data_IF_806942322387
#
_entry.id   IF_806942322387
#
_cell.length_a   1.000
_cell.length_b   1.000
_cell.length_c   1.000
_cell.angle_alpha   90.00
_cell.angle_beta   90.00
_cell.angle_gamma   90.00
#
_symmetry.space_group_name_H-M   'P 1'
#
loop_
_entity.id
_entity.type
_entity.pdbx_description
1 polymer ?
#
# COMPACT_ATOMS: atom_id res chain seq x y z
N UNK A 1 7.77 17.20 -15.89
CA UNK A 1 7.48 16.03 -16.90
C UNK A 1 8.47 14.83 -17.32
N UNK A 2 9.37 15.31 -17.52
CA UNK A 2 10.70 14.41 -17.77
C UNK A 2 11.35 13.45 -16.36
N UNK A 3 11.53 14.37 -15.27
CA UNK A 3 11.99 13.75 -14.38
C UNK A 3 11.02 12.36 -13.49
N UNK A 4 9.77 12.97 -13.90
CA UNK A 4 8.62 12.17 -13.20
C UNK A 4 8.51 10.74 -13.95
N UNK A 5 8.89 10.99 -15.50
CA UNK A 5 9.08 9.66 -16.26
C UNK A 5 10.10 8.83 -15.68
N UNK A 6 11.09 9.48 -15.84
CA UNK A 6 12.78 9.10 -14.89
C UNK A 6 12.11 8.14 -13.98
N UNK A 7 11.95 9.09 -12.74
CA UNK A 7 11.81 7.86 -11.71
C UNK A 7 10.70 7.29 -11.49
N UNK A 8 9.44 7.45 -12.52
CA UNK A 8 8.48 5.98 -12.95
C UNK A 8 9.38 4.81 -13.21
N UNK A 9 9.91 5.08 -14.64
CA UNK A 9 10.54 4.08 -14.94
C UNK A 9 11.54 3.28 -14.35
N UNK A 10 12.47 4.38 -13.60
CA UNK A 10 13.74 3.90 -12.56
C UNK A 10 12.87 2.76 -11.45
N UNK A 11 11.50 3.25 -10.82
CA UNK A 11 10.74 2.62 -9.98
C UNK A 11 10.45 1.13 -10.17
N UNK A 12 9.53 1.35 -11.78
CA UNK A 12 9.00 0.59 -12.20
C UNK A 12 10.02 -1.00 -12.24
N UNK A 13 10.98 -0.98 -12.76
CA UNK A 13 12.39 -1.19 -13.06
C UNK A 13 13.17 -2.04 -11.87
N UNK A 14 13.13 -1.42 -10.92
CA UNK A 14 13.60 -1.99 -9.33
C UNK A 14 12.46 -2.87 -9.16
N UNK A 15 10.88 -2.23 -9.29
CA UNK A 15 9.90 -3.14 -8.67
C UNK A 15 9.50 -4.55 -9.33
N UNK A 16 9.80 -4.36 -10.82
CA UNK A 16 9.93 -5.40 -11.51
C UNK A 16 10.81 -6.60 -11.56
N UNK A 17 11.92 -6.07 -10.89
CA UNK A 17 13.26 -6.89 -10.76
C UNK A 17 13.12 -7.94 -9.37
N UNK A 18 12.55 -7.14 -7.93
CA UNK A 18 12.61 -7.15 -6.73
C UNK A 18 11.16 -8.18 -6.77
N UNK A 19 10.22 -8.39 -8.03
CA UNK A 19 8.85 -8.75 -7.89
C UNK A 19 9.48 -10.51 -8.42
N UNK A 20 10.40 -10.71 -9.89
CA UNK A 20 10.89 -11.84 -10.18
C UNK A 20 11.64 -12.86 -8.66
N UNK A 21 12.66 -11.66 -8.55
CA UNK A 21 13.57 -12.09 -7.06
C UNK A 21 12.41 -12.97 -6.01
N UNK A 22 11.22 -12.39 -5.98
CA UNK A 22 10.72 -12.94 -4.73
C UNK A 22 10.08 -14.59 -5.58
N UNK A 23 9.46 -14.31 -6.65
CA UNK A 23 9.06 -15.43 -7.33
C UNK A 23 10.25 -16.39 -7.39
N UNK A 24 11.49 -16.21 -7.75
CA UNK A 24 12.11 -17.41 -7.34
C UNK A 24 12.25 -18.17 -5.95
N UNK A 25 12.68 -17.38 -4.99
CA UNK A 25 12.77 -17.38 -3.54
C UNK A 25 11.44 -18.08 -3.38
N UNK A 26 10.31 -17.69 -3.00
CA UNK A 26 9.51 -18.67 -3.29
C UNK A 26 8.59 -19.35 -4.09
N UNK A 27 9.61 -19.82 -5.21
CA UNK A 27 9.08 -20.94 -6.24
C UNK A 27 7.67 -20.68 -6.69
N UNK A 28 7.03 -19.58 -6.77
CA UNK A 28 5.86 -19.34 -7.69
C UNK A 28 6.15 -18.74 -9.04
N UNK A 29 4.81 -18.36 -9.18
CA UNK A 29 4.90 -17.62 -10.61
C UNK A 29 3.44 -16.42 -10.08
N UNK A 30 3.40 -15.04 -9.96
CA UNK A 30 3.16 -14.40 -10.14
C UNK A 30 2.38 -13.32 -11.66
N UNK A 31 1.58 -13.13 -11.13
CA UNK A 31 0.40 -12.41 -12.22
C UNK A 31 1.28 -11.11 -12.55
N UNK A 32 1.69 -10.38 -13.85
CA UNK A 32 2.74 -9.22 -13.59
C UNK A 32 2.19 -8.21 -12.69
N UNK A 33 0.62 -7.88 -12.64
CA UNK A 33 0.50 -6.78 -11.57
C UNK A 33 1.20 -7.45 -10.01
N UNK A 34 1.02 -8.37 -9.62
CA UNK A 34 0.83 -9.03 -8.32
C UNK A 34 2.85 -9.08 -7.97
N UNK A 35 3.40 -9.17 -9.46
CA UNK A 35 4.82 -9.25 -9.38
C UNK A 35 5.61 -7.82 -9.40
N UNK A 36 5.05 -6.31 -9.53
CA UNK A 36 5.05 -5.42 -9.57
C UNK A 36 5.04 -4.87 -8.09
N UNK A 37 3.61 -5.06 -7.87
CA UNK A 37 3.34 -4.96 -6.41
C UNK A 37 3.93 -5.38 -5.16
N UNK A 38 4.30 -6.74 -5.74
CA UNK A 38 5.25 -7.85 -4.14
C UNK A 38 6.54 -6.82 -4.39
N UNK A 39 7.04 -6.96 -5.62
CA UNK A 39 8.36 -6.27 -5.63
C UNK A 39 8.42 -4.84 -5.06
N UNK A 40 7.64 -4.04 -5.35
CA UNK A 40 7.44 -2.54 -4.43
C UNK A 40 7.34 -3.42 -2.77
N UNK A 41 7.20 -3.63 -2.56
CA UNK A 41 6.61 -4.73 -1.28
C UNK A 41 8.49 -4.78 -0.60
N UNK A 42 9.05 -5.40 -1.70
CA UNK A 42 9.86 -6.41 -0.89
C UNK A 42 11.42 -5.36 -1.30
N UNK A 43 11.31 -3.97 -2.19
CA UNK A 43 11.91 -3.16 -2.10
C UNK A 43 12.01 -1.91 -0.90
N UNK A 44 10.67 -1.89 -0.38
CA UNK A 44 10.65 -1.17 0.15
C UNK A 44 11.25 -1.72 1.99
N UNK A 45 10.97 -3.05 1.57
CA UNK A 45 11.62 -3.62 2.90
C UNK A 45 12.77 -3.56 3.10
N UNK A 46 13.50 -3.77 2.18
CA UNK A 46 15.12 -3.76 1.74
C UNK A 46 15.72 -2.17 2.12
N UNK A 47 14.66 -1.10 1.39
CA UNK A 47 15.26 0.26 1.35
C UNK A 47 14.80 0.29 2.89
N UNK A 48 13.74 0.16 3.87
CA UNK A 48 13.47 0.02 4.74
C UNK A 48 14.77 -0.44 5.77
N UNK A 49 15.51 -1.24 5.91
CA UNK A 49 16.17 -1.88 6.52
C UNK A 49 18.02 -1.32 6.09
N UNK A 50 17.91 -0.53 5.09
CA UNK A 50 19.20 0.02 4.54
C UNK A 50 19.09 1.44 5.47
N UNK A 51 18.28 2.02 5.50
CA UNK A 51 17.61 3.47 5.85
C UNK A 51 17.64 3.59 7.45
N UNK A 52 17.89 2.15 7.84
CA UNK A 52 18.07 2.13 9.61
C UNK A 52 19.83 2.58 10.03
N UNK A 53 20.31 2.01 8.85
CA UNK A 53 21.88 2.35 9.56
C UNK A 53 22.80 3.46 8.37
N UNK A 54 22.33 3.79 7.30
CA UNK A 54 22.42 4.94 6.29
C UNK A 54 21.29 5.86 5.27
N UNK A 55 21.65 6.77 5.37
CA UNK A 55 20.86 7.99 4.91
C UNK A 55 19.86 7.47 3.10
N UNK A 56 19.30 7.52 2.71
CA UNK A 56 18.44 7.10 1.36
C UNK A 56 19.17 8.14 0.27
N UNK A 57 20.21 8.21 -0.04
CA UNK A 57 21.21 9.02 -1.10
C UNK A 57 20.74 8.46 -2.48
N UNK A 58 21.46 8.91 -3.37
CA UNK A 58 21.28 8.42 -4.61
C UNK A 58 22.20 7.30 -4.89
N UNK A 59 23.62 7.22 -4.31
CA UNK A 59 24.06 6.17 -4.09
C UNK A 59 23.42 4.53 -3.64
N UNK A 60 22.47 4.92 -2.84
CA UNK A 60 21.26 3.69 -2.81
C UNK A 60 20.87 2.99 -3.92
N UNK A 61 20.66 3.99 -4.22
CA UNK A 61 19.49 4.06 -5.94
C UNK A 61 20.54 3.29 -6.50
N UNK A 62 21.30 3.64 -7.39
CA UNK A 62 22.39 3.03 -7.86
C UNK A 62 22.53 1.68 -7.30
N UNK A 63 23.04 1.27 -6.41
CA UNK A 63 23.35 0.22 -5.59
C UNK A 63 22.14 -0.88 -5.87
N UNK A 64 21.30 -0.20 -5.94
CA UNK A 64 19.56 -1.07 -6.46
C UNK A 64 19.40 -1.16 -7.96
N UNK A 65 20.08 -0.41 -8.19
CA UNK A 65 20.08 -0.58 -9.69
C UNK A 65 20.68 -1.22 -10.22
N UNK A 66 22.02 -1.07 -9.85
CA UNK A 66 23.51 -1.57 -10.16
C UNK A 66 22.78 -3.76 -9.74
N UNK A 67 22.45 -3.73 -8.43
CA UNK A 67 21.86 -5.13 -8.28
C UNK A 67 20.88 -5.56 -9.24
N UNK A 68 20.02 -4.95 -9.59
CA UNK A 68 18.69 -5.33 -10.59
C UNK A 68 19.51 -5.46 -11.58
N UNK A 69 20.09 -4.70 -12.11
CA UNK A 69 21.35 -4.98 -13.60
C UNK A 69 22.26 -6.72 -13.94
N UNK A 70 22.51 -6.60 -12.54
CA UNK A 70 23.18 -8.12 -12.69
C UNK A 70 22.56 -9.04 -12.40
N UNK A 71 21.34 -8.98 -11.71
CA UNK A 71 20.38 -9.93 -11.32
C UNK A 71 19.61 -10.05 -12.80
N UNK A 72 19.07 -9.40 -13.42
CA UNK A 72 18.27 -9.49 -14.64
C UNK A 72 19.11 -9.93 -15.84
N UNK A 73 20.35 -9.48 -15.73
CA UNK A 73 21.26 -10.36 -16.51
C UNK A 73 21.36 -11.82 -16.62
N UNK A 74 21.80 -12.16 -15.90
CA UNK A 74 21.21 -13.75 -15.72
C UNK A 74 19.93 -14.18 -15.99
N UNK A 75 18.19 -12.78 -15.52
CA UNK A 75 17.14 -13.81 -15.73
C UNK A 75 16.88 -13.15 -17.33
N UNK A 76 17.69 -12.77 -18.08
CA UNK A 76 17.13 -12.48 -19.32
C UNK A 76 15.87 -12.78 -19.99
N UNK A 77 15.59 -14.53 -19.71
CA UNK A 77 14.62 -15.32 -20.22
C UNK A 77 13.38 -14.81 -19.82
N UNK A 78 13.38 -14.25 -18.56
CA UNK A 78 11.74 -14.09 -17.45
C UNK A 78 11.63 -12.73 -18.11
N UNK A 79 12.63 -11.89 -18.42
CA UNK A 79 12.58 -10.55 -18.65
C UNK A 79 11.40 -10.34 -19.99
N UNK A 80 11.56 -11.66 -20.84
CA UNK A 80 11.08 -11.17 -22.59
C UNK A 80 9.66 -11.74 -22.27
N UNK A 81 9.31 -12.31 -21.48
CA UNK A 81 7.57 -12.97 -21.29
C UNK A 81 6.84 -11.79 -20.62
N UNK A 82 7.89 -10.59 -20.16
CA UNK A 82 7.15 -9.34 -19.21
C UNK A 82 6.56 -8.56 -20.21
N UNK A 83 7.37 -7.88 -21.50
CA UNK A 83 7.31 -6.79 -21.95
C UNK A 83 5.86 -7.09 -23.03
N UNK A 84 5.54 -8.53 -23.27
CA UNK A 84 4.54 -8.69 -24.06
C UNK A 84 3.22 -9.36 -23.77
N UNK A 85 3.59 -9.58 -22.09
CA UNK A 85 2.05 -10.42 -21.48
C UNK A 85 1.21 -9.43 -21.54
N UNK A 86 1.13 -8.10 -20.73
CA UNK A 86 0.16 -7.52 -20.67
C UNK A 86 -0.47 -6.86 -21.87
N UNK A 87 -0.25 -6.11 -22.80
CA UNK A 87 -0.16 -5.28 -23.76
C UNK A 87 -1.01 -6.33 -25.18
N UNK A 88 -1.48 -7.64 -25.31
CA UNK A 88 -1.85 -8.45 -25.79
C UNK A 88 -2.76 -7.80 -26.64
N UNK A 89 -3.61 -6.27 -26.49
CA UNK A 89 -4.41 -5.72 -27.35
C UNK A 89 -4.38 -4.27 -27.87
N UNK A 90 -4.02 -4.00 -28.40
CA UNK A 90 -4.39 -2.45 -28.87
C UNK A 90 -5.35 -1.90 -28.09
N UNK A 91 -6.90 -2.50 -27.97
CA UNK A 91 -7.66 -1.74 -27.47
C UNK A 91 -7.45 -1.00 -26.00
N UNK A 92 -6.58 -2.10 -25.70
CA UNK A 92 -6.73 -1.77 -23.63
C UNK A 92 -5.92 -0.57 -23.52
N UNK A 93 -4.59 -0.53 -24.69
CA UNK A 93 -3.70 0.31 -24.46
C UNK A 93 -4.46 1.93 -25.05
N UNK A 94 -5.47 1.87 -25.71
CA UNK A 94 -5.88 2.80 -26.52
C UNK A 94 -7.15 3.58 -25.35
N UNK A 95 -7.38 2.69 -24.78
CA UNK A 95 -8.20 2.75 -23.39
C UNK A 95 -7.84 3.35 -22.14
N UNK A 96 -6.82 2.92 -21.98
CA UNK A 96 -5.57 3.19 -21.03
C UNK A 96 -5.25 4.46 -21.11
N UNK A 97 -4.85 4.68 -21.93
CA UNK A 97 -3.89 5.78 -22.74
C UNK A 97 -4.43 7.40 -21.68
N UNK A 98 -5.58 7.20 -21.89
CA UNK A 98 -6.10 8.75 -21.72
C UNK A 98 -6.14 9.33 -19.95
N UNK A 99 -6.29 8.07 -19.76
CA UNK A 99 -6.18 8.19 -17.86
C UNK A 99 -4.74 7.84 -17.39
N UNK A 100 -3.92 7.51 -18.51
CA UNK A 100 -2.49 7.67 -18.22
C UNK A 100 -2.11 8.56 -18.22
N UNK A 101 -2.12 9.82 -19.02
CA UNK A 101 -1.74 10.59 -19.63
C UNK A 101 -2.40 12.03 -19.12
N UNK A 102 -3.83 11.98 -18.33
CA UNK A 102 -4.06 12.52 -17.54
C UNK A 102 -3.58 12.42 -15.91
N UNK A 103 -3.05 11.30 -15.82
CA UNK A 103 -2.36 11.13 -14.40
C UNK A 103 -1.05 11.39 -14.49
N UNK A 104 -0.30 11.48 -15.37
CA UNK A 104 0.45 12.15 -15.63
C UNK A 104 0.62 14.13 -15.61
N UNK A 105 -0.24 13.97 -16.35
CA UNK A 105 -0.12 15.54 -16.44
C UNK A 105 -0.33 15.79 -14.91
N UNK A 106 -1.34 15.63 -14.78
CA UNK A 106 -1.79 15.57 -12.89
C UNK A 106 -0.36 15.54 -11.91
N UNK A 107 0.57 14.43 -11.70
CA UNK A 107 1.47 14.94 -10.79
C UNK A 107 2.38 15.05 -11.60
N UNK A 108 2.29 16.26 -11.91
CA UNK A 108 3.17 17.53 -12.72
C UNK A 108 2.92 18.85 -11.78
N UNK A 109 1.96 18.74 -10.98
CA UNK A 109 1.33 19.97 -10.07
C UNK A 109 1.87 19.47 -8.48
N UNK A 110 1.83 21.15 -7.67
CA UNK A 110 2.74 20.83 -6.36
C UNK A 110 1.47 20.02 -5.25
N UNK A 111 2.35 19.04 -4.72
CA UNK A 111 1.84 18.44 -3.39
C UNK A 111 0.35 19.25 -3.35
N UNK A 112 -0.78 18.31 -3.57
CA UNK A 112 -2.10 18.62 -3.39
C UNK A 112 -2.60 18.47 -1.40
N UNK A 113 -2.21 17.33 -0.96
CA UNK A 113 -2.42 16.46 -0.21
C UNK A 113 -2.05 17.55 1.19
N UNK A 114 -2.74 18.07 1.95
CA UNK A 114 -2.20 18.84 2.99
C UNK A 114 -1.22 18.42 3.84
N UNK A 115 -1.53 17.06 4.56
CA UNK A 115 0.09 16.89 4.99
C UNK A 115 1.52 16.47 4.48
N UNK A 116 1.20 16.58 3.09
CA UNK A 116 2.58 16.71 2.08
C UNK A 116 3.71 17.59 3.28
N UNK A 117 3.00 19.26 3.17
CA UNK A 117 3.45 19.99 3.25
C UNK A 117 3.42 20.02 5.05
N UNK A 118 2.80 19.36 5.80
CA UNK A 118 2.81 19.74 7.01
C UNK A 118 4.08 18.45 7.45
N UNK A 119 4.47 17.56 7.01
CA UNK A 119 5.03 16.14 7.28
C UNK A 119 5.35 15.69 6.33
N UNK A 120 5.02 15.09 5.40
CA UNK A 120 5.38 13.67 4.51
C UNK A 120 6.74 14.13 3.93
N UNK A 121 7.00 15.10 2.87
CA UNK A 121 8.10 15.56 2.76
C UNK A 121 9.47 15.81 3.30
N UNK A 122 8.85 16.56 4.59
CA UNK A 122 10.05 17.02 5.88
C UNK A 122 10.23 15.73 6.30
N UNK A 123 9.33 14.37 6.47
CA UNK A 123 9.92 12.92 6.81
C UNK A 123 10.89 12.36 5.85
N UNK A 124 10.34 12.76 4.47
CA UNK A 124 11.16 11.78 3.44
C UNK A 124 12.49 12.67 3.56
N UNK A 125 12.72 14.06 3.38
CA UNK A 125 14.36 14.82 3.49
C UNK A 125 15.14 14.48 4.72
N UNK A 126 14.15 13.70 6.00
CA UNK A 126 15.27 13.24 6.93
C UNK A 126 15.92 11.65 6.28
N UNK A 127 14.77 10.99 5.90
CA UNK A 127 15.17 9.58 5.21
C UNK A 127 16.39 9.92 4.68
N UNK A 128 16.52 10.73 3.28
CA UNK A 128 17.46 10.98 2.62
C UNK A 128 19.19 11.50 2.65
N UNK A 129 18.80 12.28 4.36
CA UNK A 129 19.75 13.27 4.62
C UNK A 129 20.61 12.42 6.30
N UNK A 130 20.00 11.58 6.69
CA UNK A 130 20.03 11.00 7.85
C UNK A 130 20.04 9.41 7.51
N UNK A 131 20.91 8.82 8.62
CA UNK A 131 19.94 7.56 9.02
C UNK A 131 18.94 7.50 9.88
N UNK A 132 18.37 6.52 10.39
CA UNK A 132 17.12 7.08 11.47
C UNK A 132 17.32 7.31 12.55
N UNK A 133 16.76 8.49 12.92
CA UNK A 133 17.42 9.47 14.12
C UNK A 133 16.87 9.08 15.34
N UNK A 134 17.46 8.98 17.08
CA UNK A 134 16.80 8.86 18.08
C UNK A 134 15.76 9.66 18.26
N UNK A 135 14.66 9.15 18.91
CA UNK A 135 13.52 10.45 19.38
C UNK A 135 13.26 11.43 18.43
N UNK A 136 13.35 11.14 17.21
CA UNK A 136 12.72 12.57 15.93
C UNK A 136 11.72 12.92 16.62
N UNK A 137 9.93 11.78 16.79
CA UNK A 137 9.48 12.51 17.41
C UNK A 137 9.10 13.66 18.22
N UNK A 138 9.85 13.75 19.73
CA UNK A 138 10.09 14.44 20.21
C UNK A 138 10.37 16.50 19.26
N UNK A 139 11.04 16.35 18.42
CA UNK A 139 11.19 17.38 17.65
C UNK A 139 9.70 17.92 17.23
N UNK A 140 9.32 17.23 16.27
CA UNK A 140 7.64 17.13 16.09
C UNK A 140 6.71 15.66 16.29
N UNK A 141 5.88 15.38 16.58
CA UNK A 141 5.45 14.18 17.02
C UNK A 141 4.86 13.49 15.65
N UNK A 142 4.59 14.14 14.76
CA UNK A 142 4.45 13.29 12.54
C UNK A 142 5.78 12.26 12.44
N UNK A 143 6.93 13.28 12.98
CA UNK A 143 7.99 12.66 12.80
C UNK A 143 7.94 11.14 12.73
N UNK A 144 7.16 10.66 14.07
CA UNK A 144 7.39 9.49 14.13
C UNK A 144 6.15 8.84 13.65
N UNK A 145 5.25 9.13 12.65
CA UNK A 145 3.99 7.79 12.10
C UNK A 145 4.69 7.17 11.46
N UNK A 146 5.91 7.60 10.58
CA UNK A 146 6.75 6.67 9.85
C UNK A 146 5.65 5.47 9.26
N UNK A 147 5.08 6.24 8.20
CA UNK A 147 4.33 5.63 6.68
C UNK A 147 5.72 4.82 6.17
N UNK A 148 5.05 3.53 6.13
CA UNK A 148 7.21 2.87 5.71
C UNK A 148 7.38 2.92 3.82
N UNK A 149 6.09 3.78 3.30
CA UNK A 149 6.53 3.78 1.84
C UNK A 149 7.34 5.39 1.20
N UNK A 150 7.75 6.25 2.87
CA UNK A 150 8.04 6.87 2.83
C UNK A 150 9.60 6.82 2.21
N UNK A 151 9.94 5.57 2.56
CA UNK A 151 11.62 5.56 2.30
C UNK A 151 11.98 4.94 0.65
N UNK A 152 10.86 4.28 0.02
CA UNK A 152 10.40 4.51 -1.55
C UNK A 152 10.44 5.66 -2.15
N UNK A 153 9.56 6.62 -1.61
CA UNK A 153 9.68 7.98 -1.83
C UNK A 153 11.23 8.46 -1.94
N UNK A 154 11.81 8.33 -0.94
CA UNK A 154 12.87 9.12 -0.73
C UNK A 154 14.23 8.09 -1.54
N UNK A 155 14.02 6.77 -2.05
CA UNK A 155 14.71 6.57 -3.02
C UNK A 155 14.70 7.11 -4.24
N UNK A 156 13.48 6.98 -4.46
CA UNK A 156 13.14 7.41 -5.81
C UNK A 156 12.82 8.83 -6.32
N UNK A 157 13.44 9.59 -5.41
CA UNK A 157 12.68 11.12 -5.97
C UNK A 157 14.13 12.11 -6.43
N UNK A 158 14.96 11.47 -7.19
CA UNK A 158 15.97 11.66 -7.65
C UNK A 158 16.31 13.13 -7.44
N UNK A 159 16.25 14.05 -6.29
CA UNK A 159 16.74 15.11 -5.45
C UNK A 159 18.24 15.61 -6.13
N UNK A 160 19.24 14.86 -5.54
CA UNK A 160 20.62 15.13 -6.05
C UNK A 160 20.68 15.45 -7.42
N UNK A 161 19.87 14.69 -8.76
CA UNK A 161 19.74 14.84 -10.46
C UNK A 161 19.05 15.56 -10.62
N UNK A 162 17.82 16.56 -10.04
CA UNK A 162 17.10 17.30 -10.58
C UNK A 162 17.27 18.70 -9.83
N UNK A 163 17.67 18.38 -8.65
CA UNK A 163 17.61 19.41 -7.58
C UNK A 163 16.29 20.03 -7.13
N UNK A 164 15.27 18.92 -6.94
CA UNK A 164 14.13 19.09 -6.20
C UNK A 164 13.70 17.62 -6.38
N UNK A 165 12.61 17.22 -5.14
CA UNK A 165 11.98 15.87 -5.08
C UNK A 165 10.92 15.78 -6.40
N UNK A 166 11.28 14.71 -6.49
CA UNK A 166 10.11 14.14 -7.53
C UNK A 166 9.62 13.18 -6.54
N UNK A 167 8.21 13.09 -6.51
CA UNK A 167 7.16 11.83 -6.29
C UNK A 167 6.01 11.55 -7.33
N UNK A 168 7.37 10.22 -7.75
CA UNK A 168 6.53 9.20 -8.97
C UNK A 168 5.68 8.33 -8.34
N UNK A 169 5.90 7.73 -7.02
CA UNK A 169 5.56 6.44 -6.80
C UNK A 169 4.22 6.25 -6.94
N UNK A 170 3.56 6.78 -6.21
CA UNK A 170 2.13 6.70 -6.38
C UNK A 170 1.07 7.05 -8.16
N UNK A 171 1.71 7.83 -8.74
CA UNK A 171 1.86 7.86 -10.25
C UNK A 171 1.92 5.96 -10.61
N UNK A 172 3.06 5.83 -10.54
CA UNK A 172 3.65 3.95 -11.22
C UNK A 172 2.43 3.25 -10.15
N UNK A 173 1.75 3.24 -9.30
CA UNK A 173 1.55 1.89 -8.89
C UNK A 173 -0.29 2.29 -8.96
N UNK A 174 -0.83 3.59 -9.27
CA UNK A 174 -2.17 4.15 -9.92
C UNK A 174 -2.40 3.76 -11.49
N UNK A 175 -1.03 4.13 -12.54
CA UNK A 175 -0.78 3.43 -13.82
C UNK A 175 -0.89 2.03 -14.12
N UNK A 176 -0.53 1.25 -13.00
CA UNK A 176 -0.19 -0.03 -13.03
C UNK A 176 -1.46 -0.78 -12.88
N UNK A 177 -2.20 0.08 -11.06
CA UNK A 177 -3.85 -0.73 -11.58
C UNK A 177 -4.71 -0.23 -12.07
N UNK A 178 -4.87 0.92 -12.82
CA UNK A 178 -5.87 1.57 -14.02
C UNK A 178 -5.37 0.12 -15.74
N UNK A 179 -4.12 0.29 -15.57
CA UNK A 179 -4.15 -0.65 -16.14
C UNK A 179 -4.73 -2.08 -16.39
N UNK A 180 -4.26 -2.74 -15.20
CA UNK A 180 -4.58 -3.88 -14.93
C UNK A 180 -6.29 -3.97 -14.78
N UNK A 181 -7.01 -3.13 -13.82
CA UNK A 181 -8.86 -3.05 -14.03
C UNK A 181 -9.39 -2.75 -15.30
N UNK A 182 -8.82 -2.16 -15.81
CA UNK A 182 -9.36 -1.80 -17.61
C UNK A 182 -8.93 -3.39 -18.68
N UNK A 183 -7.97 -4.01 -18.30
CA UNK A 183 -7.64 -5.56 -18.84
C UNK A 183 -8.43 -6.42 -17.96
N UNK A 184 -8.77 -6.35 -16.89
CA UNK A 184 -9.59 -7.45 -16.45
C UNK A 184 -10.79 -7.26 -16.67
N UNK A 185 -11.84 -5.92 -16.64
CA UNK A 185 -12.77 -5.67 -17.24
C UNK A 185 -13.25 -6.32 -18.65
N UNK A 186 -12.36 -6.01 -19.79
CA UNK A 186 -11.92 -6.18 -20.54
C UNK A 186 -12.27 -7.42 -20.91
N UNK A 187 -11.62 -8.17 -20.20
CA UNK A 187 -12.06 -9.67 -20.55
C UNK A 187 -13.02 -10.39 -19.88
N UNK A 188 -13.18 -9.69 -18.42
CA UNK A 188 -14.83 -10.30 -18.26
C UNK A 188 -16.07 -9.87 -19.01
N UNK A 189 -15.87 -8.65 -19.55
CA UNK A 189 -17.18 -8.08 -20.60
C UNK A 189 -16.80 -9.22 -21.65
N UNK A 190 -15.61 -9.80 -22.40
CA UNK A 190 -15.58 -10.90 -23.44
C UNK A 190 -15.69 -12.36 -23.26
N UNK A 191 -15.75 -12.66 -21.72
CA UNK A 191 -15.40 -14.05 -21.51
C UNK A 191 -17.33 -14.33 -20.82
N UNK A 192 -17.69 -13.54 -20.14
CA UNK A 192 -18.61 -13.60 -19.37
C UNK A 192 -19.93 -12.40 -19.41
N UNK A 193 -19.38 -11.29 -20.40
CA UNK A 193 -20.63 -9.94 -20.39
C UNK A 193 -20.59 -9.66 -18.99
N UNK A 194 -21.98 -8.75 -18.95
CA UNK A 194 -22.32 -8.06 -17.78
C UNK A 194 -22.53 -8.74 -16.52
N UNK A 195 -21.63 -9.05 -15.86
CA UNK A 195 -22.03 -9.95 -14.58
C UNK A 195 -21.69 -8.81 -13.69
N UNK A 196 -22.17 -9.32 -12.24
CA UNK A 196 -22.08 -9.14 -10.83
C UNK A 196 -20.18 -8.77 -10.70
N UNK A 197 -19.53 -9.84 -11.00
CA UNK A 197 -17.94 -9.64 -11.32
C UNK A 197 -18.01 -8.20 -12.55
N UNK A 198 -18.37 -8.10 -13.24
CA UNK A 198 -18.01 -6.88 -14.00
C UNK A 198 -18.39 -5.31 -13.51
N UNK A 199 -19.77 -5.73 -12.84
CA UNK A 199 -20.02 -4.48 -11.98
C UNK A 199 -18.94 -3.91 -10.73
N UNK A 200 -18.59 -5.38 -10.43
CA UNK A 200 -17.15 -5.26 -9.07
C UNK A 200 -16.84 -4.15 -9.07
N UNK A 201 -15.22 -5.14 -10.86
CA UNK A 201 -14.50 -4.45 -10.77
C UNK A 201 -14.34 -3.00 -11.80
N UNK A 202 -15.45 -2.41 -12.20
CA UNK A 202 -15.87 -1.29 -12.68
C UNK A 202 -15.97 -0.41 -11.35
N UNK A 203 -16.68 -0.75 -10.28
CA UNK A 203 -16.30 0.09 -9.42
C UNK A 203 -15.47 0.47 -8.69
N UNK A 204 -14.60 -0.58 -8.59
CA UNK A 204 -12.64 -0.85 -8.21
C UNK A 204 -11.82 -0.04 -8.97
N UNK A 205 -12.11 0.07 -10.50
CA UNK A 205 -11.54 1.23 -11.38
C UNK A 205 -12.25 2.73 -10.99
N UNK A 206 -13.55 3.31 -10.69
CA UNK A 206 -13.71 4.41 -10.29
C UNK A 206 -13.32 4.79 -9.09
N UNK A 207 -13.39 3.77 -8.26
CA UNK A 207 -12.70 4.25 -7.08
C UNK A 207 -10.69 4.92 -6.91
N UNK A 208 -10.43 3.55 -7.45
CA UNK A 208 -9.12 3.99 -8.06
C UNK A 208 -8.76 5.48 -9.04
N UNK A 209 -9.45 5.82 -10.02
CA UNK A 209 -9.36 6.72 -10.67
C UNK A 209 -9.72 7.79 -9.39
N UNK A 210 -11.26 8.31 -8.46
CA UNK A 210 -10.94 8.48 -7.47
C UNK A 210 -10.05 9.34 -6.88
N UNK A 211 -9.00 8.44 -6.81
CA UNK A 211 -7.52 8.71 -6.33
C UNK A 211 -6.63 9.91 -6.83
N UNK A 212 -7.01 10.20 -7.85
CA UNK A 212 -6.04 11.15 -8.74
C UNK A 212 -5.73 12.44 -8.17
N UNK A 213 -6.21 12.76 -6.58
CA UNK A 213 -5.45 14.21 -6.31
C UNK A 213 -4.44 14.00 -5.73
N UNK A 214 -3.93 12.69 -5.45
CA UNK A 214 -3.31 11.90 -4.31
C UNK A 214 -1.73 11.58 -4.94
N UNK A 215 -1.63 11.96 -6.92
CA UNK A 215 -0.73 11.81 -7.76
C UNK A 215 0.10 12.67 -7.45
N UNK A 216 0.20 14.12 -7.09
CA UNK A 216 1.09 14.79 -7.26
C UNK A 216 1.81 14.48 -5.54
N UNK A 217 1.31 14.14 -4.55
CA UNK A 217 1.71 14.33 -2.96
C UNK A 217 2.27 13.28 -2.78
N UNK A 218 3.55 12.93 -1.77
CA UNK A 218 4.13 11.54 -1.46
C UNK A 218 3.17 10.88 -0.22
N UNK A 219 1.85 10.73 -0.45
CA UNK A 219 0.76 10.55 0.85
C UNK A 219 0.59 9.33 0.76
N UNK A 220 0.86 8.40 2.02
CA UNK A 220 0.31 6.89 1.99
C UNK A 220 -0.79 6.77 1.61
N UNK A 221 -2.13 7.50 1.58
CA UNK A 221 -3.45 7.35 1.69
C UNK A 221 -3.68 6.57 0.47
N UNK A 222 -2.97 6.92 -0.78
CA UNK A 222 -4.25 6.04 -2.53
C UNK A 222 -3.32 4.79 -2.15
N UNK A 223 -2.12 4.36 -1.41
CA UNK A 223 -1.78 3.01 -1.46
C UNK A 223 -2.62 1.82 -0.49
N UNK A 224 -3.31 2.77 0.44
CA UNK A 224 -3.96 2.10 1.85
C UNK A 224 -5.69 2.20 1.68
N UNK A 225 -5.62 2.48 0.26
CA UNK A 225 -7.50 2.13 -0.10
C UNK A 225 -6.99 1.57 -1.57
N UNK A 226 -5.97 1.57 -2.43
CA UNK A 226 -6.32 1.16 -3.71
C UNK A 226 -5.65 -0.53 -3.52
N UNK A 227 -5.06 -0.84 -2.71
CA UNK A 227 -3.72 -2.31 -2.54
C UNK A 227 -5.00 -3.06 -1.84
N UNK A 228 -5.98 -2.79 -0.46
CA UNK A 228 -6.73 -3.68 -0.04
C UNK A 228 -8.09 -3.57 -1.28
N UNK A 229 -8.91 -3.01 -1.93
CA UNK A 229 -9.28 -3.29 -3.02
C UNK A 229 -8.50 -4.59 -4.10
N UNK A 230 -7.66 -4.10 -4.82
CA UNK A 230 -6.88 -4.84 -5.71
C UNK A 230 -6.89 -6.38 -5.01
N UNK A 231 -6.38 -6.57 -3.72
CA UNK A 231 -5.96 -7.70 -3.19
C UNK A 231 -7.34 -8.49 -2.94
N UNK A 232 -8.51 -8.15 -2.54
CA UNK A 232 -9.51 -8.49 -2.56
C UNK A 232 -10.38 -8.82 -3.70
N UNK A 233 -10.43 -7.75 -4.69
CA UNK A 233 -10.69 -8.21 -6.10
C UNK A 233 -10.14 -9.66 -6.93
N UNK A 234 -8.65 -9.42 -6.72
CA UNK A 234 -8.09 -10.66 -7.02
C UNK A 234 -7.22 -11.32 -6.57
N UNK A 235 -8.21 -12.35 -5.25
CA UNK A 235 -8.19 -13.48 -5.42
C UNK A 235 -7.90 -13.99 -6.09
N UNK A 236 -6.85 -15.25 -6.18
CA UNK A 236 -6.92 -16.71 -6.72
C UNK A 236 -8.70 -17.43 -7.00
N UNK A 237 -9.18 -17.45 -8.22
CA UNK A 237 -10.55 -18.25 -8.35
C UNK A 237 -9.64 -19.42 -9.56
N UNK A 238 -10.62 -20.39 -9.04
CA UNK A 238 -10.98 -21.56 -9.70
C UNK A 238 -11.57 -21.07 -11.16
N UNK A 239 -10.54 -20.80 -11.94
CA UNK A 239 -11.15 -20.81 -13.52
C UNK A 239 -10.50 -22.23 -14.05
N UNK A 240 -11.80 -22.69 -14.77
CA UNK A 240 -11.91 -23.81 -15.56
C UNK A 240 -12.11 -25.36 -14.76
N UNK A 241 -12.82 -25.39 -15.24
CA UNK A 241 -13.37 -27.05 -14.02
C UNK A 241 -12.81 -28.18 -13.86
N UNK A 242 -11.52 -28.13 -14.41
CA UNK A 242 -10.34 -29.01 -14.09
C UNK A 242 -9.54 -28.57 -12.61
N UNK A 243 -10.32 -29.57 -11.80
CA UNK A 243 -9.62 -29.95 -10.34
C UNK A 243 -8.36 -29.05 -9.51
N UNK A 244 -8.06 -28.67 -10.33
CA UNK A 244 -6.67 -27.85 -9.65
C UNK A 244 -7.36 -27.49 -8.44
N UNK A 245 -6.98 -28.17 -7.32
CA UNK A 245 -7.26 -27.21 -6.09
C UNK A 245 -6.15 -26.29 -5.75
N UNK A 246 -7.02 -25.10 -5.35
CA UNK A 246 -5.71 -23.90 -5.00
C UNK A 246 -5.13 -23.82 -4.08
N UNK A 247 -3.71 -23.88 -3.92
CA UNK A 247 -2.70 -23.88 -2.81
C UNK A 247 -2.29 -23.10 -2.21
N UNK A 248 -1.49 -23.19 -1.35
CA UNK A 248 -1.18 -21.58 -0.42
C UNK A 248 -0.62 -20.65 -1.34
N UNK A 249 0.33 -21.32 -2.05
CA UNK A 249 1.20 -20.63 -3.24
C UNK A 249 0.52 -19.51 -3.51
N UNK A 250 -0.96 -19.70 -4.61
CA UNK A 250 -1.35 -19.06 -4.91
C UNK A 250 -1.68 -17.70 -4.25
N UNK A 251 -1.86 -17.61 -3.13
CA UNK A 251 -1.94 -16.69 -2.11
C UNK A 251 -0.86 -15.88 -1.76
N UNK A 252 -0.04 -16.33 -2.11
CA UNK A 252 1.23 -15.58 -1.38
C UNK A 252 1.39 -14.04 -2.17
N UNK A 253 1.07 -13.74 -2.73
CA UNK A 253 0.97 -12.27 -3.37
C UNK A 253 -0.14 -11.18 -2.45
N UNK A 254 -1.38 -12.25 -2.25
CA UNK A 254 -2.05 -11.32 -1.61
C UNK A 254 -1.89 -11.29 0.18
N UNK A 255 -0.85 -11.95 0.58
CA UNK A 255 -0.39 -12.04 2.36
C UNK A 255 0.95 -11.15 2.16
N UNK A 256 1.61 -11.54 1.07
CA UNK A 256 2.63 -10.31 1.44
C UNK A 256 2.15 -8.79 1.09
N UNK A 257 1.12 -8.71 0.35
CA UNK A 257 0.44 -7.45 0.03
C UNK A 257 -0.19 -6.73 1.13
N UNK A 258 -0.99 -7.59 1.91
CA UNK A 258 -1.65 -7.80 3.41
C UNK A 258 -0.74 -6.57 4.37
N UNK A 259 0.58 -7.73 4.27
CA UNK A 259 1.25 -7.28 5.63
C UNK A 259 1.78 -5.93 5.28
N UNK A 260 1.77 -6.05 4.08
CA UNK A 260 3.14 -4.58 3.35
C UNK A 260 1.98 -3.37 3.89
N UNK A 261 0.73 -3.65 3.40
CA UNK A 261 0.01 -2.17 3.55
C UNK A 261 -0.26 -1.65 5.08
N UNK A 262 -0.11 -2.75 5.71
CA UNK A 262 -0.45 -2.38 7.20
C UNK A 262 0.95 -1.62 7.35
N UNK A 263 2.11 -2.03 7.14
CA UNK A 263 3.28 -1.35 7.61
C UNK A 263 2.96 0.30 6.74
N UNK A 264 2.25 0.59 5.61
CA UNK A 264 2.70 1.58 4.38
C UNK A 264 1.00 2.52 6.16
N UNK A 265 -0.18 1.94 6.46
CA UNK A 265 -1.14 2.74 6.87
C UNK A 265 -1.79 1.45 7.88
N UNK A 266 -1.81 1.69 9.07
CA UNK A 266 -2.28 0.71 9.79
C UNK A 266 -3.79 0.44 10.29
N UNK A 267 -4.55 1.70 9.46
CA UNK A 267 -5.73 1.57 9.09
C UNK A 267 -6.15 0.23 8.44
N UNK A 268 -5.34 -0.18 7.65
CA UNK A 268 -5.54 -1.66 7.04
C UNK A 268 -5.10 -3.27 7.73
N UNK A 269 -5.49 -2.87 8.96
CA UNK A 269 -5.27 -4.40 9.63
C UNK A 269 -5.93 -5.22 9.74
N UNK A 270 -7.38 -4.53 9.23
CA UNK A 270 -8.53 -5.45 8.95
C UNK A 270 -8.11 -6.54 7.83
N UNK A 271 -7.21 -6.36 6.90
CA UNK A 271 -6.80 -7.62 6.07
C UNK A 271 -6.04 -8.36 6.95
N UNK A 272 -5.73 -8.43 8.18
CA UNK A 272 -4.80 -9.54 8.55
C UNK A 272 -6.58 -10.73 8.89
N UNK A 273 -7.35 -10.60 8.61
CA UNK A 273 -8.78 -11.13 8.64
C UNK A 273 -8.81 -12.18 7.23
N UNK A 274 -8.60 -11.74 5.83
CA UNK A 274 -8.03 -12.61 5.44
C UNK A 274 -6.67 -13.16 5.43
N UNK A 275 -5.79 -13.36 5.99
CA UNK A 275 -4.70 -14.43 6.67
C UNK A 275 -5.27 -15.38 7.75
N UNK A 276 -5.71 -14.90 8.31
CA UNK A 276 -6.73 -15.96 9.44
C UNK A 276 -7.93 -16.88 8.62
N UNK A 277 -8.59 -15.79 7.79
CA UNK A 277 -9.17 -16.46 7.01
C UNK A 277 -8.90 -17.77 6.36
N UNK A 278 -7.68 -17.90 5.46
CA UNK A 278 -6.70 -18.67 4.90
C UNK A 278 -6.02 -19.63 5.76
N UNK A 279 -5.51 -19.48 6.60
CA UNK A 279 -4.73 -20.56 7.77
C UNK A 279 -6.29 -21.08 8.04
N UNK A 280 -7.50 -21.04 8.31
CA UNK A 280 -8.67 -21.78 8.79
C UNK A 280 -8.54 -22.61 7.52
N UNK A 281 -8.92 -22.29 6.29
CA UNK A 281 -9.50 -23.09 4.89
C UNK A 281 -8.75 -23.96 5.10
N UNK A 282 -7.36 -23.88 4.76
CA UNK A 282 -6.50 -24.53 4.34
C UNK A 282 -5.38 -25.41 5.61
N UNK A 283 -5.85 -25.19 6.42
CA UNK A 283 -5.30 -25.44 7.68
C UNK A 283 -4.00 -25.89 7.49
N UNK A 284 -3.36 -24.49 8.08
CA UNK A 284 -1.70 -24.30 7.74
C UNK A 284 -0.88 -25.34 8.99
N UNK A 285 -0.26 -26.69 8.37
CA UNK A 285 0.65 -26.78 9.17
C UNK A 285 2.36 -26.35 9.41
N UNK A 286 2.36 -26.64 10.75
CA UNK A 286 3.49 -26.14 10.97
C UNK A 286 4.87 -25.51 9.72
N UNK A 287 4.99 -25.70 8.69
CA UNK A 287 5.67 -25.26 7.55
C UNK A 287 5.30 -23.86 6.88
N UNK A 288 3.71 -23.92 6.71
CA UNK A 288 3.05 -23.06 6.00
C UNK A 288 2.72 -21.91 7.10
N UNK A 289 2.57 -22.33 8.67
CA UNK A 289 2.50 -21.02 9.56
C UNK A 289 4.01 -20.46 9.44
N UNK A 290 5.24 -21.09 9.22
CA UNK A 290 6.42 -20.78 9.79
C UNK A 290 6.74 -19.98 8.37
N UNK A 291 6.25 -20.39 6.99
CA UNK A 291 6.28 -19.29 5.95
C UNK A 291 5.66 -18.07 6.29
N UNK A 292 4.36 -18.39 6.71
CA UNK A 292 3.94 -16.66 7.16
C UNK A 292 4.21 -16.33 8.08
N UNK A 293 4.37 -16.45 9.14
CA UNK A 293 5.21 -15.63 9.97
C UNK A 293 6.90 -15.13 9.76
N UNK A 294 7.22 -15.51 8.49
CA UNK A 294 8.73 -15.38 8.43
C UNK A 294 8.69 -14.14 7.38
N UNK A 295 7.20 -13.96 6.11
CA UNK A 295 6.91 -13.29 5.29
C UNK A 295 6.41 -11.72 6.14
N UNK A 296 5.87 -12.07 7.71
CA UNK A 296 5.33 -11.22 8.43
C UNK A 296 6.49 -10.47 9.59
N UNK A 297 7.16 -11.18 9.75
CA UNK A 297 8.91 -10.92 10.34
C UNK A 297 9.39 -10.24 9.53
N UNK A 298 9.82 -10.07 7.98
CA UNK A 298 10.71 -9.80 7.08
C UNK A 298 9.96 -8.28 6.98
N UNK A 299 8.69 -8.47 6.38
CA UNK A 299 8.79 -7.10 6.31
C UNK A 299 8.30 -5.68 7.47
N UNK A 300 7.61 -6.39 8.76
CA UNK A 300 7.11 -5.93 9.78
C UNK A 300 8.38 -5.26 10.51
N UNK A 301 9.38 -6.05 10.44
CA UNK A 301 10.64 -5.84 11.66
C UNK A 301 11.03 -4.61 11.00
N UNK A 302 11.82 -4.35 10.14
CA UNK A 302 12.40 -3.03 9.76
C UNK A 302 11.37 -1.59 10.01
N UNK A 303 10.40 -1.88 9.64
CA UNK A 303 9.16 -1.22 10.06
C UNK A 303 9.14 -0.64 11.47
N UNK A 304 9.25 -1.99 12.27
CA UNK A 304 8.85 -1.47 13.72
C UNK A 304 10.63 -1.25 14.37
N UNK A 305 11.71 -1.75 13.80
CA UNK A 305 12.68 -1.06 14.33
C UNK A 305 12.90 0.82 14.21
N UNK A 306 12.42 1.07 12.94
CA UNK A 306 12.47 2.69 12.99
C UNK A 306 11.16 3.07 14.02
N UNK A 307 10.44 2.33 13.92
CA UNK A 307 9.18 3.07 14.97
C UNK A 307 9.52 3.60 16.55
N UNK A 308 10.44 2.66 16.73
CA UNK A 308 11.09 2.24 18.09
C UNK A 308 12.04 3.42 18.72
N UNK A 309 12.98 3.25 17.28
CA UNK A 309 13.94 4.34 17.09
C UNK A 309 13.86 6.02 17.01
N UNK A 310 12.55 6.07 16.00
CA UNK A 310 12.28 7.28 16.07
C UNK A 310 11.28 7.79 17.17
N UNK A 311 10.70 6.91 18.15
CA UNK A 311 9.96 7.68 19.12
C UNK A 311 10.03 6.84 20.40
N UNK A 312 10.03 5.60 20.71
CA UNK A 312 10.54 5.22 21.47
C UNK A 312 9.30 3.79 21.87
N UNK A 313 8.59 4.06 20.97
CA UNK A 313 7.45 3.10 20.76
C UNK A 313 7.27 2.28 19.92
N UNK A 314 6.40 1.11 19.79
CA UNK A 314 6.58 -0.05 19.23
C UNK A 314 5.71 -0.04 17.75
N UNK A 315 4.71 0.93 18.32
CA UNK A 315 3.85 1.59 17.31
C UNK A 315 3.27 2.48 17.68
N UNK A 316 3.56 4.52 16.54
CA UNK A 316 3.19 5.45 17.47
C UNK A 316 2.12 6.33 16.41
N UNK A 317 1.21 6.80 17.52
CA UNK A 317 1.32 6.84 18.57
C UNK A 317 0.16 6.22 19.77
N UNK A 318 0.71 5.09 19.55
CA UNK A 318 -0.19 3.58 20.46
C UNK A 318 0.69 3.39 21.84
N UNK A 319 -0.13 4.21 22.85
CA UNK A 319 1.02 4.39 24.22
C UNK A 319 0.58 2.63 24.99
N UNK A 320 -0.58 1.72 24.28
CA UNK A 320 -0.67 0.13 25.45
C UNK A 320 0.11 -0.36 25.17
N UNK A 321 1.56 -0.66 24.31
CA UNK A 321 2.29 -1.38 23.97
C UNK A 321 3.89 -0.94 24.64
N UNK A 322 4.02 -0.38 25.60
CA UNK A 322 5.18 0.35 26.55
C UNK A 322 6.13 -0.94 26.88
N UNK A 323 7.41 -1.15 26.03
CA UNK A 323 8.21 -1.96 26.37
C UNK A 323 9.70 -1.69 26.79
N UNK A 324 9.61 -0.53 26.01
CA UNK A 324 11.19 0.12 26.03
C UNK A 324 11.04 1.05 26.37
N UNK A 325 12.24 1.47 26.89
CA UNK A 325 12.87 2.69 28.02
C UNK A 325 14.07 3.45 27.79
N UNK A 326 14.14 3.91 26.35
CA UNK A 326 15.06 4.96 26.06
C UNK A 326 14.84 5.92 26.57
N UNK A 327 16.46 6.85 26.53
CA UNK A 327 16.34 8.28 26.79
C UNK A 327 16.18 9.25 25.91
N UNK A 328 15.50 8.63 24.54
CA UNK A 328 15.29 9.99 23.73
C UNK A 328 13.44 9.35 23.55
N UNK A 329 13.09 8.49 24.44
CA UNK A 329 11.66 8.20 24.42
C UNK A 329 10.66 9.38 24.33
N UNK A 330 9.32 9.58 23.64
CA UNK A 330 8.65 10.44 23.51
C UNK A 330 7.98 10.11 24.95
N UNK A 331 7.93 11.43 25.76
CA UNK A 331 7.00 11.69 27.06
C UNK A 331 5.45 10.74 27.24
N UNK A 332 5.18 9.86 27.72
CA UNK A 332 3.81 9.30 27.93
C UNK A 332 2.63 10.00 27.32
N UNK A 333 2.58 11.35 27.83
CA UNK A 333 1.59 12.43 28.16
C UNK A 333 1.52 12.94 26.45
N UNK A 334 2.56 13.15 25.81
CA UNK A 334 2.52 13.65 24.20
C UNK A 334 2.36 12.52 23.53
N UNK A 335 2.55 11.39 24.08
CA UNK A 335 1.91 10.36 22.59
C UNK A 335 0.58 10.29 22.82
N UNK A 336 -0.29 10.51 24.27
CA UNK A 336 -1.55 10.16 24.46
C UNK A 336 -2.37 11.64 24.00
N UNK A 337 -1.52 12.80 24.07
CA UNK A 337 -2.40 13.71 23.43
C UNK A 337 -2.14 13.98 21.79
N UNK A 338 -1.00 12.94 21.09
CA UNK A 338 -1.39 13.13 20.15
C UNK A 338 -2.10 12.10 19.42
N UNK A 339 -2.48 10.99 20.33
CA UNK A 339 -3.62 10.01 19.84
C UNK A 339 -5.09 10.17 20.01
N UNK A 340 -5.02 11.55 21.27
CA UNK A 340 -6.49 12.13 21.09
C UNK A 340 -7.00 13.42 19.74
N UNK A 341 -5.54 13.75 19.93
CA UNK A 341 -5.46 14.89 18.31
C UNK A 341 -5.77 14.32 17.29
N UNK A 342 -5.03 13.02 17.03
CA UNK A 342 -5.34 12.31 15.59
C UNK A 342 -7.13 11.59 16.23
N UNK A 343 -7.29 11.07 16.90
CA UNK A 343 -8.62 10.72 17.18
C UNK A 343 -9.73 11.78 16.89
N UNK A 344 -9.66 13.16 17.54
CA UNK A 344 -10.51 13.83 17.45
C UNK A 344 -10.41 14.85 16.09
N UNK A 345 -9.51 15.02 15.37
CA UNK A 345 -9.12 15.65 14.13
C UNK A 345 -10.53 14.31 12.77
N UNK A 346 -10.14 12.92 13.39
CA UNK A 346 -10.60 12.17 12.33
C UNK A 346 -12.41 12.35 12.90
N UNK A 347 -12.84 13.03 14.02
CA UNK A 347 -14.07 12.49 14.73
C UNK A 347 -14.63 13.81 14.25
N UNK A 348 -14.69 15.21 14.08
CA UNK A 348 -14.67 16.49 13.89
C UNK A 348 -13.34 16.96 13.48
N UNK A 349 -13.15 17.22 12.66
CA UNK A 349 -12.35 18.55 12.03
C UNK A 349 -12.19 19.75 12.13
N UNK A 350 -11.44 19.98 12.73
CA UNK A 350 -11.56 22.19 12.73
C UNK A 350 -11.46 22.39 14.74
N UNK A 351 -12.69 23.07 15.10
CA UNK A 351 -12.39 23.63 16.39
C UNK A 351 -12.75 22.41 17.19
N UNK A 352 -13.82 21.83 17.05
CA UNK A 352 -14.69 21.08 17.59
C UNK A 352 -13.39 19.68 18.16
N UNK A 353 -12.23 19.31 17.43
CA UNK A 353 -11.89 18.53 17.57
C UNK A 353 -11.54 17.86 18.85
N UNK A 354 -11.03 18.82 19.73
CA UNK A 354 -10.69 18.32 21.13
C UNK A 354 -11.97 17.65 21.85
N UNK A 355 -12.73 18.39 21.82
CA UNK A 355 -14.37 17.81 22.56
C UNK A 355 -14.50 16.16 21.94
N UNK A 356 -14.25 16.41 20.81
CA UNK A 356 -14.87 14.72 19.93
C UNK A 356 -13.76 13.51 20.33
N UNK A 357 -12.29 14.60 20.69
CA UNK A 357 -11.35 12.97 20.91
C UNK A 357 -11.86 12.59 22.34
N UNK A 358 -12.61 13.22 23.34
CA UNK A 358 -13.28 12.84 24.64
C UNK A 358 -14.82 11.93 24.55
N UNK A 359 -15.25 12.21 23.25
CA UNK A 359 -16.74 11.76 23.25
C UNK A 359 -16.44 10.51 23.37
N UNK A 360 -17.64 9.64 24.29
CA UNK A 360 -18.12 8.09 23.95
C UNK A 360 -18.41 8.18 22.82
N UNK A 361 -18.19 6.38 21.92
CA UNK A 361 -19.41 6.04 20.38
C UNK A 361 -20.28 6.32 20.65
N UNK A 362 -21.34 6.36 21.17
CA UNK A 362 -22.62 7.09 21.78
C UNK A 362 -23.08 8.16 21.01
N UNK A 363 -22.06 8.72 21.52
CA UNK A 363 -22.32 10.96 21.77
C UNK A 363 -21.88 10.73 20.57
N UNK A 364 -20.52 10.72 19.70
CA UNK A 364 -20.29 11.11 18.76
C UNK A 364 -20.86 10.66 17.55
N UNK A 365 -21.30 9.14 17.41
CA UNK A 365 -21.73 8.29 16.24
C UNK A 365 -22.86 9.30 15.25
N UNK A 366 -23.85 9.67 16.07
CA UNK A 366 -25.23 10.32 15.80
C UNK A 366 -24.68 11.48 14.75
N UNK A 367 -23.61 12.37 15.34
CA UNK A 367 -23.06 13.30 15.03
C UNK A 367 -22.55 13.42 13.86
N UNK A 368 -21.63 12.64 13.87
CA UNK A 368 -20.78 11.82 12.69
C UNK A 368 -21.79 11.47 11.60
N UNK A 369 -22.90 10.44 11.86
CA UNK A 369 -23.71 9.85 10.78
C UNK A 369 -24.83 11.10 10.22
N UNK A 370 -24.52 12.37 10.70
CA UNK A 370 -25.58 13.16 10.35
C UNK A 370 -24.50 14.45 9.87
N UNK A 371 -23.45 14.32 9.55
CA UNK A 371 -22.52 15.35 8.57
C UNK A 371 -22.01 14.63 7.50
N UNK A 372 -22.33 13.48 7.60
CA UNK A 372 -22.20 12.71 6.38
C UNK A 372 -23.26 12.33 5.01
N UNK A 373 -23.08 12.92 3.82
CA UNK A 373 -23.97 12.89 2.94
C UNK A 373 -24.81 11.85 2.65
N UNK A 374 -26.28 11.63 2.11
CA UNK A 374 -27.10 10.82 2.08
C UNK A 374 -26.63 9.79 1.42
N UNK A 375 -25.94 9.48 0.35
CA UNK A 375 -25.61 8.61 -0.34
C UNK A 375 -25.00 8.01 0.28
N UNK A 376 -23.39 8.65 0.84
CA UNK A 376 -22.73 7.66 1.86
C UNK A 376 -22.98 7.20 2.85
N UNK A 377 -24.26 7.50 3.70
CA UNK A 377 -24.91 6.85 4.73
C UNK A 377 -25.95 5.31 4.19
N UNK A 378 -26.19 5.53 2.44
CA UNK A 378 -26.93 4.64 2.07
C UNK A 378 -25.25 3.32 1.80
N UNK A 379 -24.22 3.84 0.90
CA UNK A 379 -23.17 3.52 1.02
C UNK A 379 -23.07 2.26 2.24
N UNK A 380 -22.66 2.78 3.58
CA UNK A 380 -22.32 2.37 4.67
C UNK A 380 -23.62 1.21 5.32
N UNK A 381 -25.25 1.56 4.87
CA UNK A 381 -26.19 0.93 5.23
C UNK A 381 -25.89 -0.82 4.47
N UNK A 382 -26.07 -0.42 3.26
CA UNK A 382 -25.48 -1.53 1.77
C UNK A 382 -24.73 -2.60 2.27
N UNK A 383 -23.30 -1.89 2.72
CA UNK A 383 -22.12 -2.35 3.19
C UNK A 383 -22.06 -3.28 4.52
N UNK A 384 -22.73 -3.03 5.30
CA UNK A 384 -23.43 -3.86 6.45
C UNK A 384 -24.39 -4.66 5.99
N UNK A 385 -25.70 -4.39 5.58
CA UNK A 385 -26.89 -5.03 4.97
C UNK A 385 -26.41 -6.60 3.97
N UNK A 386 -25.65 -6.34 3.24
CA UNK A 386 -25.22 -6.63 1.83
C UNK A 386 -24.81 -8.43 2.68
N UNK A 387 -23.94 -8.65 3.94
CA UNK A 387 -23.19 -9.74 4.08
C UNK A 387 -24.08 -10.64 4.82
N UNK A 388 -24.97 -9.91 5.39
CA UNK A 388 -26.49 -10.70 6.46
C UNK A 388 -27.24 -11.26 5.19
N UNK A 389 -27.65 -10.55 4.31
CA UNK A 389 -28.81 -10.67 3.20
C UNK A 389 -28.06 -12.15 2.60
N UNK A 390 -26.72 -11.78 1.98
CA UNK A 390 -26.17 -13.15 1.56
C UNK A 390 -26.18 -14.13 2.29
N UNK A 391 -25.53 -14.38 3.88
CA UNK A 391 -26.03 -15.67 4.21
C UNK A 391 -27.19 -16.12 4.83
N UNK A 392 -28.31 -14.92 4.76
CA UNK A 392 -29.33 -15.71 5.23
C UNK A 392 -29.82 -16.18 3.91
N UNK A 393 -30.01 -15.70 2.69
CA UNK A 393 -30.26 -16.21 1.36
C UNK A 393 -29.17 -17.61 1.13
N UNK A 394 -28.05 -17.85 1.36
CA UNK A 394 -26.89 -19.13 1.75
C UNK A 394 -27.74 -20.39 2.72
N UNK A 395 -27.93 -19.73 3.98
CA UNK A 395 -28.41 -20.25 4.75
C UNK A 395 -29.72 -21.14 4.38
N UNK A 396 -30.84 -20.17 3.58
CA UNK A 396 -32.52 -20.85 3.33
C UNK A 396 -32.09 -21.58 1.87
N UNK A 397 -31.22 -21.60 1.30
CA UNK A 397 -30.63 -22.93 0.25
C UNK A 397 -30.40 -24.14 0.29
N UNK A 398 -30.02 -23.91 1.96
CA UNK A 398 -29.66 -25.21 2.28
C UNK A 398 -30.76 -26.17 3.21
#
# INVERSE_FOLDING_TARGET
MLAILISAILSLYIFISFGILAEKILKVKFQFTDRVLVGLSVTNTLVSLVSLFLPITILVLFTFLSFCFVFLYFERKNLKLLTFGLIHKNIIVIITFPFLLSALVFSLNPPFAYDSGLYHIQSIKWIQEYSVVPGLANLHGRFGFNPNIFTIFALTSLKEIFKQEIFSVNFVIYSILVLHSINRIYKILKQEGFTNSFLLHSIVLFLILEQFMSLSSPTPDLISIVLPLYILTNLPRNENGIHSKLNLENYFSSIILSVYTISVKLATIPLCILILLLIIRYKFDGKKLLIVISIIFLILLPWLIRNVILSGYLIYPFSAIDIFNFDWKVPLNAVVSEKLSITGWARNPGEGYKEAAQMKFWEWFPIWWNTISKLNRLFIVISFLSPILFLYIVYLKR
#
